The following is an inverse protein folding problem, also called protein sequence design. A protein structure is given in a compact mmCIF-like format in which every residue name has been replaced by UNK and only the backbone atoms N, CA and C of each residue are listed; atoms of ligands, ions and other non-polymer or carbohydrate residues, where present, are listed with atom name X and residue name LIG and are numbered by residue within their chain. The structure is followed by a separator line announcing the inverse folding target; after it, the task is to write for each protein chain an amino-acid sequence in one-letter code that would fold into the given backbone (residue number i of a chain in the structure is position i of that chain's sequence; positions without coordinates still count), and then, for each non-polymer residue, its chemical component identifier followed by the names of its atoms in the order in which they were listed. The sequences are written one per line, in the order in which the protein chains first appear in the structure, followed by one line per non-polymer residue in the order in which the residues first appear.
data_IF_570060238119
#
_entry.id   IF_570060238119
#
_cell.length_a   1.000
_cell.length_b   1.000
_cell.length_c   1.000
_cell.angle_alpha   90.00
_cell.angle_beta   90.00
_cell.angle_gamma   90.00
#
_symmetry.space_group_name_H-M   'P 1'
#
loop_
_entity.id
_entity.type
_entity.pdbx_description
1 polymer ?
#
# COMPACT_ATOMS: atom_id res chain seq x y z
N UNK A 1 13.25 6.25 -5.61
CA UNK A 1 12.92 4.69 -5.85
C UNK A 1 14.22 3.91 -7.00
N UNK A 2 13.69 4.28 -8.50
CA UNK A 2 14.62 3.74 -9.09
C UNK A 2 16.27 3.75 -9.20
N UNK A 3 16.70 4.26 -8.51
CA UNK A 3 18.37 4.09 -8.15
C UNK A 3 19.02 3.09 -7.28
N UNK A 4 17.64 2.87 -6.17
CA UNK A 4 17.95 1.68 -5.14
C UNK A 4 17.05 0.54 -5.76
N UNK A 5 16.60 0.99 -6.37
CA UNK A 5 15.85 -0.99 -6.95
C UNK A 5 16.77 -0.81 -7.98
N UNK A 6 17.59 -0.35 -8.62
CA UNK A 6 18.72 -0.75 -9.66
C UNK A 6 20.00 -1.47 -9.20
N UNK A 7 20.44 -0.85 -7.74
CA UNK A 7 21.91 -1.21 -7.26
C UNK A 7 21.21 -1.68 -6.41
N UNK A 8 19.88 -2.68 -6.90
CA UNK A 8 20.08 -4.28 -5.79
C UNK A 8 18.84 -5.03 -6.16
N UNK A 9 18.90 -5.43 -7.13
CA UNK A 9 18.20 -6.58 -8.39
C UNK A 9 18.27 -7.93 -7.74
N UNK A 10 20.15 -7.80 -7.36
CA UNK A 10 20.47 -9.23 -7.01
C UNK A 10 19.82 -10.06 -5.78
N UNK A 11 19.83 -8.86 -4.72
CA UNK A 11 19.21 -9.60 -3.52
C UNK A 11 17.55 -9.86 -3.91
N UNK A 12 16.91 -9.14 -4.31
CA UNK A 12 15.24 -9.72 -4.56
C UNK A 12 15.75 -10.96 -5.51
N UNK A 13 16.59 -11.21 -6.15
CA UNK A 13 16.55 -12.28 -6.79
C UNK A 13 17.19 -13.55 -6.29
N UNK A 14 18.04 -13.19 -5.14
CA UNK A 14 18.18 -14.29 -4.14
C UNK A 14 17.48 -15.30 -3.38
N UNK A 15 16.59 -14.13 -2.67
CA UNK A 15 15.47 -14.57 -1.26
C UNK A 15 13.84 -13.87 -1.81
N UNK A 16 13.62 -14.83 -3.09
CA UNK A 16 12.20 -14.66 -3.74
C UNK A 16 10.98 -14.57 -2.51
N UNK A 17 11.35 -15.60 -1.98
CA UNK A 17 10.48 -16.35 -0.87
C UNK A 17 10.05 -15.16 0.53
N UNK A 18 10.92 -14.98 0.82
CA UNK A 18 11.33 -13.55 2.12
C UNK A 18 10.35 -12.42 1.75
N UNK A 19 10.12 -12.16 0.23
CA UNK A 19 9.46 -11.18 -0.58
C UNK A 19 8.19 -11.43 -0.05
N UNK A 20 7.62 -12.87 -1.08
CA UNK A 20 6.44 -13.04 -0.59
C UNK A 20 5.79 -13.36 0.63
N UNK A 21 6.48 -13.63 1.99
CA UNK A 21 5.82 -13.91 2.91
C UNK A 21 5.80 -12.41 3.97
N UNK A 22 6.84 -11.22 3.18
CA UNK A 22 6.14 -10.08 3.50
C UNK A 22 4.96 -9.26 2.97
N UNK A 23 4.69 -9.98 1.34
CA UNK A 23 3.86 -9.26 0.64
C UNK A 23 2.82 -9.70 1.08
N UNK A 24 2.46 -11.10 1.60
CA UNK A 24 0.91 -11.44 1.59
C UNK A 24 0.42 -10.59 3.38
N UNK A 25 1.38 -10.73 4.05
CA UNK A 25 0.55 -9.76 5.11
C UNK A 25 0.22 -8.33 5.26
N UNK A 26 1.28 -7.91 3.90
CA UNK A 26 1.49 -6.57 3.86
C UNK A 26 -0.31 -6.09 3.03
N UNK A 27 -0.56 -6.98 2.18
CA UNK A 27 -1.42 -6.89 0.75
C UNK A 27 -2.46 -6.78 1.97
N UNK A 28 -3.19 -7.80 2.77
CA UNK A 28 -4.18 -8.32 3.21
C UNK A 28 -4.65 -6.87 4.01
N UNK A 29 -3.16 -6.58 5.21
CA UNK A 29 -3.46 -5.34 5.72
C UNK A 29 -4.06 -4.09 5.03
N UNK A 30 -3.42 -3.71 3.73
CA UNK A 30 -4.05 -2.57 2.56
C UNK A 30 -5.60 -3.13 2.55
N UNK A 31 -5.79 -4.23 1.97
CA UNK A 31 -7.21 -4.72 1.32
C UNK A 31 -8.04 -4.29 2.60
N UNK A 32 -8.05 -4.78 3.87
CA UNK A 32 -8.98 -4.73 4.90
C UNK A 32 -8.95 -3.22 5.62
N UNK A 33 -7.96 -2.54 5.69
CA UNK A 33 -7.59 -1.27 6.08
C UNK A 33 -8.65 -0.19 5.37
N UNK A 34 -8.46 -0.83 3.63
CA UNK A 34 -8.70 0.27 2.66
C UNK A 34 -10.11 0.07 3.28
N UNK A 35 -10.85 -1.43 3.02
CA UNK A 35 -12.43 -1.56 2.59
C UNK A 35 -13.21 -1.40 4.13
N UNK A 36 -12.19 -1.30 5.48
CA UNK A 36 -13.06 -1.31 6.10
C UNK A 36 -13.01 0.38 6.26
N UNK A 37 -12.15 1.74 6.07
CA UNK A 37 -12.54 2.72 6.24
C UNK A 37 -13.44 2.94 5.02
N UNK A 38 -13.58 2.54 3.93
CA UNK A 38 -14.37 2.99 2.64
C UNK A 38 -15.93 2.64 3.09
N UNK A 39 -16.03 1.65 3.47
CA UNK A 39 -17.31 0.86 3.79
C UNK A 39 -17.89 2.39 5.21
N UNK A 40 -17.03 2.14 6.02
CA UNK A 40 -17.35 3.24 6.94
C UNK A 40 -18.24 4.45 6.79
N UNK A 41 -17.14 5.08 5.14
CA UNK A 41 -17.37 6.42 4.84
C UNK A 41 -18.59 6.24 4.00
N UNK A 42 -19.12 5.03 3.51
CA UNK A 42 -20.15 4.60 2.77
C UNK A 42 -21.26 4.67 4.03
N UNK A 43 -20.78 4.03 4.68
CA UNK A 43 -22.15 3.96 6.03
C UNK A 43 -22.69 5.49 6.58
N UNK A 44 -21.33 5.85 6.76
CA UNK A 44 -21.68 7.78 7.29
C UNK A 44 -22.04 8.48 6.02
N UNK A 45 -22.49 8.25 5.07
CA UNK A 45 -22.90 9.09 3.68
C UNK A 45 -22.18 10.07 3.13
N UNK A 46 -21.04 9.74 2.97
CA UNK A 46 -19.62 10.45 2.48
C UNK A 46 -20.10 10.63 1.17
N UNK A 47 -19.77 11.05 0.10
CA UNK A 47 -19.75 10.75 -1.51
C UNK A 47 -18.29 9.89 -1.80
N UNK A 48 -18.60 9.28 -2.60
CA UNK A 48 -17.74 8.61 -3.50
C UNK A 48 -16.11 9.19 -2.79
N UNK A 49 -15.71 10.39 -4.10
CA UNK A 49 -14.60 11.04 -3.77
C UNK A 49 -13.90 11.34 -1.90
N UNK A 50 -15.19 11.81 -1.30
CA UNK A 50 -14.31 11.73 -0.03
C UNK A 50 -14.47 10.21 0.49
N UNK A 51 -14.75 9.35 0.64
CA UNK A 51 -15.01 8.26 1.12
C UNK A 51 -13.48 7.19 0.20
N UNK A 52 -13.21 7.50 -1.03
CA UNK A 52 -11.87 7.10 -1.35
C UNK A 52 -10.36 7.46 -1.03
N UNK A 53 -11.01 9.09 -0.91
CA UNK A 53 -9.93 10.40 -0.33
C UNK A 53 -9.29 9.50 0.93
N UNK A 54 -10.36 9.45 1.81
CA UNK A 54 -10.20 8.96 3.52
C UNK A 54 -9.73 7.62 3.41
N UNK A 55 -10.27 6.89 2.31
CA UNK A 55 -9.71 5.07 2.21
C UNK A 55 -7.91 4.91 1.81
N UNK A 56 -8.16 5.94 0.72
CA UNK A 56 -6.31 6.20 0.62
C UNK A 56 -5.32 6.67 1.60
N UNK A 57 -5.80 7.63 2.15
CA UNK A 57 -4.90 8.14 3.38
C UNK A 57 -5.20 7.01 4.20
N UNK A 58 -5.86 6.30 4.67
CA UNK A 58 -5.62 5.05 6.05
C UNK A 58 -4.63 4.25 5.80
N UNK A 59 -4.26 4.37 3.95
CA UNK A 59 -3.66 3.12 3.82
C UNK A 59 -2.23 3.84 3.45
N UNK A 60 -2.22 5.34 3.44
CA UNK A 60 -0.78 5.65 2.51
C UNK A 60 0.40 5.86 3.84
N UNK A 61 1.20 4.97 3.63
CA UNK A 61 2.56 4.97 4.68
C UNK A 61 3.98 5.86 3.86
N UNK A 62 4.45 6.16 4.78
CA UNK A 62 5.49 7.16 4.60
C UNK A 62 6.92 6.65 4.41
N UNK A 63 7.64 5.58 3.43
CA UNK A 63 8.22 4.72 3.66
C UNK A 63 9.58 5.63 3.01
N UNK A 64 9.93 6.42 2.93
CA UNK A 64 11.02 7.47 2.75
C UNK A 64 11.26 7.76 4.12
N UNK A 65 10.88 7.80 4.78
CA UNK A 65 10.77 8.18 6.80
C UNK A 65 10.80 6.75 7.70
N UNK A 66 10.34 5.66 6.92
CA UNK A 66 10.46 4.27 7.41
C UNK A 66 12.53 3.77 7.13
N UNK A 67 12.28 3.82 5.84
CA UNK A 67 14.04 3.68 4.93
C UNK A 67 15.02 4.48 5.90
N UNK A 68 14.35 5.92 5.99
CA UNK A 68 15.40 6.76 6.83
C UNK A 68 15.91 6.03 8.20
N UNK A 69 14.83 5.66 8.80
CA UNK A 69 15.06 5.45 10.35
C UNK A 69 15.87 3.78 10.04
N UNK A 70 15.37 3.24 9.61
CA UNK A 70 15.86 1.66 8.61
C UNK A 70 17.98 1.77 8.71
N UNK A 71 17.77 2.70 8.05
CA UNK A 71 19.75 3.58 8.09
C UNK A 71 20.43 3.73 9.20
N UNK A 72 19.26 4.63 9.56
CA UNK A 72 19.80 5.29 10.94
C UNK A 72 19.86 4.69 11.89
N UNK A 73 19.21 3.90 12.58
CA UNK A 73 18.91 2.78 13.81
C UNK A 73 19.02 1.37 13.08
N UNK A 74 19.06 1.10 12.50
CA UNK A 74 19.78 -1.08 12.14
C UNK A 74 20.35 -0.93 11.37
N UNK A 75 20.86 -1.67 10.90
CA UNK A 75 22.23 -1.92 9.80
C UNK A 75 21.70 -1.71 8.58
N UNK A 76 22.79 -1.46 7.78
CA UNK A 76 22.12 -1.09 6.38
C UNK A 76 22.04 -2.29 5.59
N UNK A 77 21.71 -3.80 5.83
CA UNK A 77 21.55 -4.54 5.23
C UNK A 77 19.54 -4.56 5.82
N UNK A 78 19.67 -4.17 6.80
CA UNK A 78 17.65 -3.95 7.10
C UNK A 78 16.93 -2.79 6.50
N UNK A 79 17.95 -1.63 6.42
CA UNK A 79 17.36 -0.90 5.64
C UNK A 79 16.83 -0.95 3.61
N UNK A 80 17.62 -2.09 3.39
CA UNK A 80 18.02 -2.58 2.48
C UNK A 80 16.51 -3.12 2.27
N UNK A 81 15.67 -4.47 2.82
CA UNK A 81 14.79 -5.12 2.62
C UNK A 81 13.43 -4.12 2.76
N UNK A 82 13.55 -3.02 3.68
CA UNK A 82 12.39 -1.90 3.46
C UNK A 82 12.21 -1.23 2.05
N UNK A 83 12.98 -0.99 1.26
CA UNK A 83 12.74 -0.75 -0.29
C UNK A 83 12.49 -1.61 -0.67
N UNK A 84 12.02 -2.94 -0.35
CA UNK A 84 11.06 -3.50 -1.23
C UNK A 84 9.45 -3.18 -1.17
N UNK A 85 9.54 -2.82 -0.12
CA UNK A 85 7.72 -2.15 0.32
C UNK A 85 7.22 -1.91 -0.85
N UNK A 86 7.63 -0.80 -1.16
CA UNK A 86 6.89 0.14 -2.34
C UNK A 86 6.73 -0.99 -3.75
N UNK A 87 7.67 -1.95 -4.31
CA UNK A 87 7.19 -2.86 -4.63
C UNK A 87 5.93 -3.44 -5.06
N UNK A 88 5.35 -3.62 -4.06
CA UNK A 88 3.99 -4.60 -3.28
C UNK A 88 3.13 -3.67 -2.79
N UNK A 89 3.46 -2.06 -2.35
CA UNK A 89 2.59 -0.97 -1.93
C UNK A 89 1.82 -0.76 -3.57
N UNK A 90 3.07 -0.41 -4.28
CA UNK A 90 2.23 0.13 -5.54
C UNK A 90 1.29 -0.43 -6.61
N UNK A 91 1.20 -2.03 -6.79
CA UNK A 91 0.79 -2.85 -7.55
C UNK A 91 -0.57 -2.96 -6.76
N UNK A 92 -0.19 -3.11 -5.19
CA UNK A 92 -1.76 -3.14 -4.20
C UNK A 92 -2.56 -2.11 -4.53
N UNK A 93 -2.03 -0.67 -4.31
CA UNK A 93 -3.25 0.38 -4.09
C UNK A 93 -3.69 0.60 -5.81
N UNK A 94 -3.11 0.28 -6.87
CA UNK A 94 -3.90 0.08 -8.08
C UNK A 94 -4.71 -0.87 -8.13
N UNK A 95 -5.09 -2.34 -7.32
CA UNK A 95 -5.56 -3.03 -7.47
C UNK A 95 -7.10 -2.22 -6.88
N UNK A 96 -6.81 -1.79 -5.69
CA UNK A 96 -7.81 -1.36 -4.48
C UNK A 96 -8.39 0.06 -5.49
N UNK A 97 -7.72 0.59 -6.39
CA UNK A 97 -8.06 1.78 -6.88
C UNK A 97 -9.06 1.42 -7.74
N UNK A 98 -8.52 0.20 -8.55
CA UNK A 98 -9.82 -0.33 -10.06
C UNK A 98 -10.88 -0.98 -8.98
N UNK A 99 -10.65 -1.58 -8.26
CA UNK A 99 -11.64 -1.99 -6.78
C UNK A 99 -12.60 -1.29 -6.72
N UNK A 100 -12.31 0.11 -5.88
CA UNK A 100 -13.08 1.32 -5.80
C UNK A 100 -13.98 1.81 -6.85
N UNK A 101 -13.29 1.99 -8.31
CA UNK A 101 -14.12 2.60 -9.34
C UNK A 101 -14.89 1.81 -9.40
N UNK A 102 -14.46 0.04 -9.65
CA UNK A 102 -15.91 -0.72 -9.74
C UNK A 102 -17.13 -0.72 -9.16
N UNK A 103 -16.74 -0.66 -7.69
CA UNK A 103 -17.80 -0.06 -6.52
C UNK A 103 -18.52 0.74 -6.55
N UNK A 104 -17.92 1.75 -7.28
CA UNK A 104 -18.53 3.20 -7.29
C UNK A 104 -19.96 3.02 -7.91
N UNK A 105 -20.58 2.89 -8.84
CA UNK A 105 -21.83 2.52 -9.73
C UNK A 105 -22.69 1.46 -9.16
N UNK A 106 -22.23 0.60 -7.73
CA UNK A 106 -22.72 -0.37 -7.11
C UNK A 106 -23.11 0.44 -5.29
N UNK A 107 -22.38 1.00 -4.92
CA UNK A 107 -22.68 1.65 -3.45
C UNK A 107 -23.16 3.41 -3.49
N UNK A 108 -22.42 4.06 -3.99
CA UNK A 108 -22.83 5.35 -4.18
C UNK A 108 -23.67 5.81 -5.60
N UNK A 109 -24.19 5.17 -6.07
CA UNK A 109 -25.53 5.46 -6.84
C UNK A 109 -26.23 6.42 -6.51
N UNK A 110 -26.25 7.91 -6.57
CA UNK A 110 -27.25 8.48 -6.23
C UNK A 110 -26.79 9.76 -5.35
N UNK A 111 -25.18 9.90 -4.23
CA UNK A 111 -24.77 10.47 -3.98
C UNK A 111 -23.13 11.19 -4.45
N UNK A 112 -23.99 11.72 -5.58
CA UNK A 112 -22.41 12.40 -6.25
C UNK A 112 -22.15 13.78 -5.53
#
# INVERSE_FOLDING_TARGET
LVVMFALKGDLILEKPFLIVQMAIPMTLFFWIMFVVVYLTGWKLGLNYKDAVAVGFNSTGRDFEIAIAIAITAFNPTVALATVIGPLIEVPVMLALVWFAKNTEMKLFKGRQ
#
